data_IF_526370649769
#
_entry.id   IF_526370649769
#
_cell.length_a   1.000
_cell.length_b   1.000
_cell.length_c   1.000
_cell.angle_alpha   90.00
_cell.angle_beta   90.00
_cell.angle_gamma   90.00
#
_symmetry.space_group_name_H-M   'P 1'
#
loop_
_entity.id
_entity.type
_entity.pdbx_description
1 polymer ?
#
# COMPACT_ATOMS: atom_id res chain seq x y z
N UNK A 1 21.80 -14.73 -3.85
CA UNK A 1 22.61 -13.80 -2.78
C UNK A 1 21.43 -12.60 -3.41
N UNK A 2 21.26 -12.17 -4.37
CA UNK A 2 20.34 -10.76 -4.40
C UNK A 2 18.87 -11.50 -4.15
N UNK A 3 18.29 -11.90 -4.77
CA UNK A 3 16.99 -11.87 -4.12
C UNK A 3 16.50 -11.80 -2.07
N UNK A 4 17.77 -12.69 -1.84
CA UNK A 4 17.48 -12.45 -0.12
C UNK A 4 17.81 -10.83 0.32
N UNK A 5 18.92 -10.38 -0.31
CA UNK A 5 19.18 -8.66 -0.30
C UNK A 5 17.44 -8.25 -0.96
N UNK A 6 16.67 -8.51 -1.92
CA UNK A 6 15.53 -7.81 -1.99
C UNK A 6 14.49 -7.93 -1.11
N UNK A 7 14.14 -9.18 -0.48
CA UNK A 7 13.48 -9.37 0.97
C UNK A 7 13.72 -8.87 1.53
N UNK A 8 14.81 -8.52 2.30
CA UNK A 8 15.77 -7.82 3.59
C UNK A 8 15.37 -6.13 2.89
N UNK A 9 15.27 -5.97 2.06
CA UNK A 9 14.96 -4.75 1.14
C UNK A 9 13.40 -4.02 1.49
N UNK A 10 12.98 -5.08 0.81
CA UNK A 10 11.01 -5.23 0.28
C UNK A 10 10.56 -4.92 2.49
N UNK A 11 11.05 -5.81 3.30
CA UNK A 11 11.05 -5.68 4.77
C UNK A 11 11.15 -4.03 5.18
N UNK A 12 12.50 -3.70 4.67
CA UNK A 12 12.48 -2.02 5.56
C UNK A 12 11.60 -1.27 5.34
N UNK A 13 10.92 -1.17 3.54
CA UNK A 13 9.45 -0.34 3.71
C UNK A 13 8.70 -0.38 4.80
N UNK A 14 8.34 -1.59 5.14
CA UNK A 14 7.36 -2.37 6.03
C UNK A 14 7.68 -1.82 7.40
N UNK A 15 8.91 -1.73 7.68
CA UNK A 15 9.46 -0.88 9.22
C UNK A 15 9.18 0.20 9.00
N UNK A 16 9.84 1.23 7.87
CA UNK A 16 9.57 2.62 7.61
C UNK A 16 8.33 3.27 8.26
N UNK A 17 7.53 2.61 7.30
CA UNK A 17 5.91 3.25 7.38
C UNK A 17 5.36 2.55 8.26
N UNK A 18 5.07 1.94 9.01
CA UNK A 18 4.76 1.04 10.11
C UNK A 18 5.56 2.62 11.42
N UNK A 19 6.28 3.16 11.22
CA UNK A 19 6.96 4.24 12.05
C UNK A 19 6.50 5.68 11.63
N UNK A 20 6.28 5.58 10.60
CA UNK A 20 5.23 6.70 10.08
C UNK A 20 3.89 6.81 9.96
N UNK A 21 2.96 5.30 10.25
CA UNK A 21 2.03 5.24 10.66
C UNK A 21 1.48 6.67 11.80
N UNK A 22 1.88 6.40 12.95
CA UNK A 22 1.85 7.93 14.00
C UNK A 22 2.68 9.06 13.85
N UNK A 23 2.68 9.37 12.41
CA UNK A 23 3.66 10.80 12.26
C UNK A 23 2.90 11.47 11.21
N UNK A 24 1.55 11.04 10.70
CA UNK A 24 0.44 11.93 10.23
C UNK A 24 0.14 13.06 10.05
N UNK A 25 0.73 14.17 11.04
CA UNK A 25 0.73 14.86 11.00
C UNK A 25 -0.17 16.13 10.30
N UNK A 26 -1.40 16.74 10.95
CA UNK A 26 -1.84 18.09 10.59
C UNK A 26 -1.22 19.46 10.99
N UNK A 27 -1.27 20.77 10.49
CA UNK A 27 -0.85 21.97 11.01
C UNK A 27 -1.78 23.05 11.50
N UNK A 28 -1.55 23.71 12.23
CA UNK A 28 -2.15 24.86 12.85
C UNK A 28 -1.81 25.88 12.18
N UNK A 29 -2.70 27.11 11.17
CA UNK A 29 -2.61 28.33 10.62
C UNK A 29 -2.56 29.11 10.56
N UNK A 30 -2.20 30.26 11.32
CA UNK A 30 -2.49 31.55 11.92
C UNK A 30 -3.48 31.86 10.74
N UNK A 31 -4.46 32.71 11.56
CA UNK A 31 -5.60 33.40 10.97
C UNK A 31 -5.93 34.88 10.80
N UNK A 32 -6.27 35.07 10.25
CA UNK A 32 -6.77 36.64 10.07
C UNK A 32 -7.68 37.67 10.86
N UNK A 33 -8.54 36.42 11.10
CA UNK A 33 -9.68 36.65 12.11
C UNK A 33 -9.51 36.12 12.75
N UNK A 34 -9.71 37.06 14.77
CA UNK A 34 -9.35 36.30 15.46
C UNK A 34 -10.40 35.45 16.26
N UNK A 35 -11.59 35.24 15.63
CA UNK A 35 -13.12 34.54 16.09
C UNK A 35 -12.59 33.20 15.46
N UNK A 36 -11.68 32.65 14.33
CA UNK A 36 -11.71 31.78 13.53
C UNK A 36 -10.25 30.97 13.96
N UNK A 37 -10.47 29.49 14.03
CA UNK A 37 -9.43 28.74 14.27
C UNK A 37 -9.27 28.09 12.50
N UNK A 38 -7.98 27.84 11.93
CA UNK A 38 -7.59 27.26 10.99
C UNK A 38 -6.23 26.05 11.38
N UNK A 39 -7.31 24.51 10.72
CA UNK A 39 -6.83 23.79 11.12
C UNK A 39 -6.48 22.72 9.68
N UNK A 40 -5.55 21.91 9.40
CA UNK A 40 -5.52 20.89 7.92
C UNK A 40 -5.06 19.54 8.85
N UNK A 41 -5.44 18.53 8.29
CA UNK A 41 -5.93 17.09 9.17
C UNK A 41 -5.35 16.28 7.42
N UNK A 42 -4.65 14.60 7.72
CA UNK A 42 -4.61 14.08 6.97
C UNK A 42 -5.37 13.13 6.97
N UNK A 43 -5.85 12.27 5.91
CA UNK A 43 -6.86 11.14 5.99
C UNK A 43 -6.40 10.36 5.06
N UNK A 44 -6.76 9.15 5.07
CA UNK A 44 -6.73 7.79 4.26
C UNK A 44 -7.73 7.98 2.42
N UNK A 45 -7.27 8.05 1.38
CA UNK A 45 -8.04 8.51 0.22
C UNK A 45 -8.75 7.01 0.24
N UNK A 46 -8.98 6.02 1.20
CA UNK A 46 -9.70 4.90 1.02
C UNK A 46 -9.17 3.79 0.34
N UNK A 47 -9.69 2.83 -0.69
CA UNK A 47 -9.23 1.82 -1.49
C UNK A 47 -7.85 2.11 -2.65
N UNK A 48 -7.31 1.54 -2.59
CA UNK A 48 -5.98 1.37 -3.52
C UNK A 48 -5.38 0.20 -4.12
N UNK A 49 -5.79 0.37 -5.72
CA UNK A 49 -5.42 -1.16 -6.47
C UNK A 49 -4.01 -0.52 -7.22
N UNK A 50 -3.38 -1.27 -6.77
CA UNK A 50 -1.76 -1.66 -7.18
C UNK A 50 -1.39 -2.33 -8.08
N UNK A 51 -0.84 -1.92 -9.33
CA UNK A 51 0.00 -2.71 -9.96
C UNK A 51 1.54 -3.22 -9.75
N UNK A 52 1.95 -3.99 -9.98
CA UNK A 52 3.43 -4.10 -9.95
C UNK A 52 4.13 -4.87 -10.81
N UNK A 53 5.44 -4.44 -11.45
CA UNK A 53 6.06 -5.50 -12.25
C UNK A 53 7.07 -6.55 -11.90
N UNK A 54 7.36 -7.73 -12.48
CA UNK A 54 8.39 -8.82 -12.09
C UNK A 54 9.74 -8.64 -11.65
N UNK A 55 10.34 -7.48 -12.03
CA UNK A 55 11.81 -7.17 -11.38
C UNK A 55 12.09 -7.56 -10.04
N UNK A 56 11.17 -6.81 -9.26
CA UNK A 56 10.99 -6.67 -7.58
C UNK A 56 10.14 -7.30 -7.23
N UNK A 57 9.49 -8.62 -7.38
CA UNK A 57 8.02 -8.93 -6.88
C UNK A 57 8.15 -9.02 -5.54
N UNK A 58 8.78 -8.35 -4.52
CA UNK A 58 8.84 -7.63 -3.28
C UNK A 58 8.52 -6.58 -3.57
N UNK A 59 9.74 -5.70 -3.49
CA UNK A 59 9.92 -4.62 -3.10
C UNK A 59 9.10 -3.61 -3.78
N UNK A 60 8.52 -3.87 -5.15
CA UNK A 60 7.66 -3.20 -5.67
C UNK A 60 6.28 -3.28 -4.81
N UNK A 61 5.70 -4.15 -4.43
CA UNK A 61 4.87 -4.01 -3.51
C UNK A 61 4.99 -3.92 -2.23
N UNK A 62 5.96 -3.76 -1.46
CA UNK A 62 5.53 -3.67 0.01
C UNK A 62 6.16 -1.65 -0.45
N UNK A 63 6.72 -1.35 -1.32
CA UNK A 63 6.53 0.28 -0.92
C UNK A 63 5.51 0.88 -1.65
N UNK A 64 4.00 0.29 -2.39
CA UNK A 64 2.83 0.67 -2.18
C UNK A 64 2.26 0.14 -0.82
N UNK A 65 2.08 -1.18 -0.70
CA UNK A 65 0.80 -1.30 0.02
C UNK A 65 1.69 -1.22 1.94
N UNK A 66 2.74 -0.85 2.15
CA UNK A 66 3.17 -0.18 3.31
C UNK A 66 2.86 0.87 3.96
N UNK A 67 3.00 1.96 2.11
CA UNK A 67 2.47 3.48 2.92
C UNK A 67 1.05 3.91 2.78
N UNK A 68 0.75 2.80 2.15
CA UNK A 68 -1.13 2.76 2.17
C UNK A 68 -1.76 2.02 3.29
N UNK A 69 -1.42 1.16 3.75
CA UNK A 69 -1.55 0.35 4.96
C UNK A 69 -1.89 1.48 5.98
N UNK A 70 -0.43 1.87 6.68
CA UNK A 70 0.41 2.68 7.35
C UNK A 70 -1.08 4.06 7.10
N UNK A 71 -1.36 4.95 5.80
CA UNK A 71 -2.01 6.13 5.81
C UNK A 71 -3.50 5.71 6.19
N UNK A 72 -4.28 4.20 6.60
CA UNK A 72 -5.65 3.33 6.89
C UNK A 72 -6.20 3.40 5.65
N UNK A 73 -5.31 2.79 4.35
CA UNK A 73 -6.11 2.56 3.08
C UNK A 73 -6.35 1.52 3.30
N UNK A 74 -7.27 0.28 2.09
CA UNK A 74 -7.22 -0.82 1.93
C UNK A 74 -6.57 -0.98 0.30
N UNK A 75 -5.78 -2.08 0.54
CA UNK A 75 -5.10 -2.05 -0.80
C UNK A 75 -5.40 -3.96 -1.60
N UNK A 76 -5.41 -3.38 -3.08
CA UNK A 76 -5.94 -4.36 -3.81
C UNK A 76 -4.63 -4.56 -4.41
N UNK A 77 -3.85 -5.64 -4.66
CA UNK A 77 -2.41 -5.58 -5.57
C UNK A 77 -3.22 -6.72 -6.63
N UNK A 78 -2.50 -6.22 -8.02
CA UNK A 78 -2.55 -6.83 -9.11
C UNK A 78 -0.62 -7.36 -9.44
N UNK A 79 -0.38 -8.25 -8.74
CA UNK A 79 1.14 -8.69 -9.09
C UNK A 79 1.22 -9.04 -10.75
N UNK A 80 2.52 -8.84 -11.19
CA UNK A 80 2.91 -9.61 -12.54
C UNK A 80 2.21 -10.87 -12.45
N UNK A 81 2.04 -11.44 -13.34
CA UNK A 81 1.78 -13.06 -13.81
C UNK A 81 3.13 -13.92 -14.24
N UNK A 82 4.07 -13.39 -14.21
CA UNK A 82 5.21 -14.26 -14.29
C UNK A 82 5.85 -14.07 -13.11
N UNK A 83 5.80 -13.75 -11.64
CA UNK A 83 6.31 -14.13 -10.57
C UNK A 83 5.21 -13.42 -9.69
N UNK A 84 4.21 -14.24 -9.43
CA UNK A 84 2.92 -14.10 -8.52
C UNK A 84 3.19 -14.83 -7.32
N UNK A 85 4.19 -15.72 -7.06
CA UNK A 85 4.19 -16.38 -6.12
C UNK A 85 4.93 -15.72 -4.41
N UNK A 86 5.37 -14.83 -5.33
CA UNK A 86 5.94 -14.31 -3.87
C UNK A 86 4.89 -12.71 -3.29
N UNK A 87 3.82 -12.28 -4.18
CA UNK A 87 2.77 -11.18 -3.67
C UNK A 87 1.88 -12.32 -2.70
N UNK A 88 1.99 -13.65 -3.08
CA UNK A 88 1.04 -14.57 -2.38
C UNK A 88 1.43 -15.14 -0.75
N UNK A 89 2.83 -14.77 -0.79
CA UNK A 89 3.71 -15.18 0.12
C UNK A 89 3.40 -14.49 1.35
N UNK A 90 3.59 -13.07 0.86
CA UNK A 90 3.85 -11.68 1.65
C UNK A 90 1.97 -11.40 2.02
N UNK A 91 0.61 -11.70 0.93
CA UNK A 91 -0.15 -11.94 1.81
C UNK A 91 -0.54 -12.77 2.78
N UNK A 92 -0.11 -14.10 2.63
CA UNK A 92 -0.12 -15.19 3.79
C UNK A 92 0.21 -14.85 5.05
N UNK A 93 1.66 -14.08 4.78
CA UNK A 93 2.61 -12.95 6.22
C UNK A 93 2.02 -12.45 6.54
N UNK A 94 1.17 -11.43 6.12
CA UNK A 94 0.16 -10.14 6.02
C UNK A 94 -0.94 -11.16 7.33
N UNK A 95 -1.54 -11.77 6.64
CA UNK A 95 -2.51 -12.12 7.45
C UNK A 95 -1.89 -13.09 8.71
N UNK A 96 -0.93 -13.45 9.09
CA UNK A 96 -0.25 -14.14 10.32
C UNK A 96 0.38 -13.45 11.31
N UNK A 97 0.36 -11.79 10.50
CA UNK A 97 0.50 -10.59 11.21
C UNK A 97 -0.55 -9.91 11.92
N UNK A 98 -1.40 -10.70 11.59
CA UNK A 98 -3.03 -9.64 12.32
C UNK A 98 -3.32 -8.55 11.18
N UNK A 99 -2.94 -8.50 10.32
CA UNK A 99 -3.33 -7.51 9.43
C UNK A 99 -5.14 -7.62 9.23
N UNK A 100 -5.87 -6.47 9.41
CA UNK A 100 -7.37 -7.10 9.08
C UNK A 100 -7.59 -7.75 7.86
N UNK A 101 -8.89 -8.51 8.26
CA UNK A 101 -9.51 -9.16 7.12
C UNK A 101 -10.00 -8.06 5.72
N UNK A 102 -8.87 -8.58 4.86
CA UNK A 102 -10.02 -7.42 3.44
C UNK A 102 -8.77 -6.17 3.28
N UNK A 103 -8.06 -5.87 4.73
CA UNK A 103 -7.01 -4.57 3.80
C UNK A 103 -5.95 -5.25 3.19
N UNK A 104 -5.38 -6.07 3.09
CA UNK A 104 -4.33 -6.81 2.17
C UNK A 104 -4.91 -7.84 1.03
N UNK A 105 -5.47 -7.46 -0.19
CA UNK A 105 -5.91 -8.58 -1.28
C UNK A 105 -4.89 -8.81 -2.78
N UNK A 106 -4.70 -9.90 -2.92
CA UNK A 106 -4.12 -10.02 -3.96
C UNK A 106 -5.02 -10.59 -5.32
N UNK A 107 -4.99 -10.06 -6.27
CA UNK A 107 -5.81 -10.75 -7.37
C UNK A 107 -4.12 -10.97 -8.61
N UNK A 108 -4.23 -12.38 -8.98
CA UNK A 108 -3.83 -12.34 -9.67
C UNK A 108 -4.56 -12.95 -10.93
N UNK A 109 -4.15 -12.49 -12.39
CA UNK A 109 -4.47 -12.75 -13.75
C UNK A 109 -3.76 -12.69 -14.91
N UNK A 110 -3.77 -13.57 -15.45
CA UNK A 110 -2.81 -13.55 -16.99
C UNK A 110 -3.29 -12.35 -17.88
N UNK A 111 -4.82 -11.49 -17.39
CA UNK A 111 -5.48 -10.39 -18.77
C UNK A 111 -4.83 -9.06 -17.42
N UNK A 112 -4.45 -8.42 -17.50
CA UNK A 112 -4.19 -7.14 -17.02
C UNK A 112 -4.58 -6.11 -17.40
N UNK A 113 -4.95 -6.18 -18.46
CA UNK A 113 -5.44 -4.73 -19.33
C UNK A 113 -7.07 -5.21 -18.94
N UNK A 114 -7.47 -6.30 -18.94
CA UNK A 114 -9.09 -6.19 -18.95
C UNK A 114 -10.05 -5.86 -17.23
N UNK A 115 -8.96 -6.39 -16.80
CA UNK A 115 -8.85 -5.90 -14.97
C UNK A 115 -8.63 -4.56 -14.41
N UNK A 116 -7.98 -3.81 -15.46
CA UNK A 116 -7.48 -2.41 -15.07
C UNK A 116 -8.37 -1.54 -15.88
N UNK A 117 -9.43 -2.15 -17.09
CA UNK A 117 -10.56 -1.19 -17.68
C UNK A 117 -11.19 -1.37 -16.83
N UNK A 118 -12.31 -2.61 -16.16
CA UNK A 118 -13.09 -2.63 -15.27
C UNK A 118 -13.00 -1.76 -13.95
N UNK A 119 -11.72 -2.23 -13.43
CA UNK A 119 -11.66 -0.96 -11.91
C UNK A 119 -11.73 0.48 -12.25
N UNK A 120 -10.86 0.90 -13.43
CA UNK A 120 -10.76 1.88 -13.55
C UNK A 120 -12.03 2.51 -14.45
N UNK A 121 -13.33 1.83 -14.96
CA UNK A 121 -14.75 1.97 -15.33
C UNK A 121 -15.81 2.31 -13.52
N UNK A 122 -15.45 1.83 -12.72
CA UNK A 122 -15.96 1.87 -11.41
C UNK A 122 -15.45 2.91 -10.49
N UNK A 123 -14.26 3.03 -10.53
CA UNK A 123 -13.79 4.37 -10.01
C UNK A 123 -14.47 5.95 -10.52
#
# INVERSE_FOLDING_TARGET
HEALGEVRYAAGFVEWFAQEAIRSYGETIPSQNTLVQLSTIRQPVGVVLGITPWNFPLAMITRKVAPAYAAGCSFILKPSEETPLSAIALAKLAVQAGMEAGAFQVLITTQPAELIEYYCQCA
#
